data_IF_292864419896
#
_entry.id   IF_292864419896
#
_cell.length_a   1.000
_cell.length_b   1.000
_cell.length_c   1.000
_cell.angle_alpha   90.00
_cell.angle_beta   90.00
_cell.angle_gamma   90.00
#
_symmetry.space_group_name_H-M   'P 1'
#
loop_
_entity.id
_entity.type
_entity.pdbx_description
1 polymer ?
2 water ?
#
# COMPACT_ATOMS: atom_id res chain seq x y z
N UNK A 4 18.65 -16.90 14.33
CA UNK A 4 18.03 -16.25 13.20
C UNK A 4 19.00 -15.20 12.69
N UNK A 5 19.00 -14.05 13.33
CA UNK A 5 19.98 -13.03 13.05
C UNK A 5 19.78 -12.29 11.76
N UNK A 6 20.83 -11.61 11.33
CA UNK A 6 20.76 -10.51 10.39
C UNK A 6 20.33 -10.84 8.97
N UNK A 7 20.88 -11.87 8.37
CA UNK A 7 20.51 -12.22 7.02
C UNK A 7 19.09 -12.64 6.93
N UNK A 8 18.62 -13.33 7.96
CA UNK A 8 17.25 -13.79 8.04
C UNK A 8 16.33 -12.60 8.05
N UNK A 9 16.66 -11.62 8.88
CA UNK A 9 15.89 -10.41 9.07
C UNK A 9 15.69 -9.74 7.75
N UNK A 10 16.79 -9.54 7.07
CA UNK A 10 16.82 -8.96 5.75
C UNK A 10 15.93 -9.71 4.79
N UNK A 11 16.14 -10.99 4.66
CA UNK A 11 15.36 -11.78 3.75
C UNK A 11 13.86 -11.71 4.04
N UNK A 12 13.47 -11.80 5.29
CA UNK A 12 12.09 -11.67 5.69
C UNK A 12 11.53 -10.30 5.34
N UNK A 13 12.32 -9.27 5.55
CA UNK A 13 11.89 -7.91 5.30
C UNK A 13 11.65 -7.62 3.83
N UNK A 14 12.53 -8.09 2.96
CA UNK A 14 12.42 -7.88 1.55
C UNK A 14 11.28 -8.68 0.98
N UNK A 15 11.04 -9.83 1.56
CA UNK A 15 9.93 -10.69 1.24
C UNK A 15 8.62 -9.97 1.52
N UNK A 16 8.50 -9.41 2.70
CA UNK A 16 7.33 -8.66 3.06
C UNK A 16 7.17 -7.41 2.21
N UNK A 17 8.27 -6.79 1.89
CA UNK A 17 8.27 -5.63 1.03
C UNK A 17 7.57 -5.90 -0.29
N UNK A 18 7.91 -6.99 -0.94
CA UNK A 18 7.37 -7.27 -2.25
C UNK A 18 5.90 -7.68 -2.18
N UNK A 19 5.55 -8.39 -1.12
CA UNK A 19 4.19 -8.76 -0.83
C UNK A 19 3.32 -7.54 -0.69
N UNK A 20 3.78 -6.55 0.04
CA UNK A 20 3.04 -5.34 0.23
C UNK A 20 2.90 -4.52 -1.03
N UNK A 21 3.92 -4.50 -1.85
CA UNK A 21 3.86 -3.81 -3.12
C UNK A 21 2.80 -4.38 -4.01
N UNK A 22 2.68 -5.69 -4.08
CA UNK A 22 1.66 -6.29 -4.89
C UNK A 22 0.28 -5.99 -4.35
N UNK A 23 0.18 -5.83 -3.06
CA UNK A 23 -1.07 -5.42 -2.46
C UNK A 23 -1.39 -4.03 -2.89
N UNK A 24 -0.42 -3.15 -2.73
CA UNK A 24 -0.53 -1.77 -3.12
C UNK A 24 -0.86 -1.75 -4.67
N UNK A 25 -0.48 -2.60 -5.66
CA UNK A 25 -0.69 -2.43 -7.05
C UNK A 25 -2.10 -2.78 -7.40
N UNK A 26 -2.67 -3.60 -6.54
CA UNK A 26 -3.95 -4.25 -6.46
C UNK A 26 -4.95 -3.24 -5.97
N UNK A 27 -4.62 -2.60 -4.87
CA UNK A 27 -5.42 -1.52 -4.35
C UNK A 27 -5.46 -0.36 -5.33
N UNK A 28 -4.37 -0.10 -6.00
CA UNK A 28 -4.32 0.95 -6.98
C UNK A 28 -5.25 0.70 -8.15
N UNK A 29 -5.39 -0.56 -8.50
CA UNK A 29 -6.25 -0.96 -9.57
C UNK A 29 -7.69 -0.63 -9.22
N UNK A 30 -8.05 -0.86 -7.97
CA UNK A 30 -9.38 -0.57 -7.48
C UNK A 30 -9.67 0.92 -7.41
N UNK A 31 -8.68 1.70 -7.02
CA UNK A 31 -8.79 3.13 -6.99
C UNK A 31 -9.05 3.71 -8.34
N UNK A 32 -8.33 3.24 -9.32
CA UNK A 32 -8.49 3.71 -10.68
C UNK A 32 -9.89 3.43 -11.18
N UNK A 33 -10.42 2.29 -10.78
CA UNK A 33 -11.71 1.85 -11.20
C UNK A 33 -12.73 2.74 -10.56
N UNK A 34 -12.58 2.92 -9.27
CA UNK A 34 -13.43 3.79 -8.51
C UNK A 34 -13.35 5.21 -9.03
N UNK A 35 -12.16 5.72 -9.19
CA UNK A 35 -11.98 7.05 -9.70
C UNK A 35 -12.72 7.30 -11.00
N UNK A 36 -12.72 6.35 -11.89
CA UNK A 36 -13.36 6.55 -13.16
C UNK A 36 -14.86 6.50 -13.04
N UNK A 37 -15.39 5.65 -12.18
CA UNK A 37 -16.80 5.68 -11.87
C UNK A 37 -17.15 7.04 -11.29
N UNK A 38 -16.29 7.54 -10.42
CA UNK A 38 -16.47 8.84 -9.82
C UNK A 38 -16.58 9.93 -10.84
N UNK A 39 -15.59 10.00 -11.69
CA UNK A 39 -15.51 11.01 -12.71
C UNK A 39 -16.72 10.99 -13.63
N UNK A 40 -17.38 9.85 -13.72
CA UNK A 40 -18.51 9.68 -14.59
C UNK A 40 -19.78 10.01 -13.88
N UNK A 41 -19.77 9.79 -12.58
CA UNK A 41 -20.94 9.79 -11.78
C UNK A 41 -20.64 10.27 -10.41
N UNK A 42 -20.32 11.53 -10.29
CA UNK A 42 -19.97 12.10 -9.00
C UNK A 42 -21.07 11.95 -7.99
N UNK A 43 -20.68 11.87 -6.75
CA UNK A 43 -21.59 11.57 -5.70
C UNK A 43 -20.90 11.57 -4.34
N UNK A 44 -21.61 11.98 -3.31
CA UNK A 44 -21.05 12.07 -2.00
C UNK A 44 -20.66 10.72 -1.46
N UNK A 45 -21.52 9.74 -1.66
CA UNK A 45 -21.33 8.43 -1.12
C UNK A 45 -20.23 7.72 -1.88
N UNK A 46 -20.11 8.05 -3.14
CA UNK A 46 -19.05 7.51 -3.93
C UNK A 46 -17.72 8.13 -3.54
N UNK A 47 -17.76 9.37 -3.09
CA UNK A 47 -16.58 10.01 -2.62
C UNK A 47 -16.11 9.33 -1.34
N UNK A 48 -17.04 9.02 -0.47
CA UNK A 48 -16.73 8.39 0.77
C UNK A 48 -16.15 6.97 0.45
N UNK A 49 -16.39 6.12 -0.60
CA UNK A 49 -15.90 4.78 -0.73
C UNK A 49 -14.51 4.85 -1.25
N UNK A 50 -14.24 5.91 -2.01
CA UNK A 50 -13.00 6.32 -2.61
C UNK A 50 -11.98 6.76 -1.58
N UNK A 51 -12.40 7.58 -0.64
CA UNK A 51 -11.54 8.04 0.42
C UNK A 51 -11.19 6.88 1.30
N UNK A 52 -12.09 5.93 1.34
CA UNK A 52 -11.88 4.75 2.12
C UNK A 52 -10.75 3.93 1.54
N UNK A 53 -10.68 3.83 0.23
CA UNK A 53 -9.62 3.09 -0.40
C UNK A 53 -8.31 3.85 -0.32
N UNK A 54 -8.40 5.16 -0.37
CA UNK A 54 -7.26 5.98 -0.21
C UNK A 54 -6.59 5.70 1.14
N UNK A 55 -7.34 5.71 2.22
CA UNK A 55 -6.78 5.47 3.53
C UNK A 55 -6.20 4.08 3.60
N UNK A 56 -6.87 3.13 2.98
CA UNK A 56 -6.40 1.78 2.88
C UNK A 56 -5.00 1.75 2.29
N UNK A 57 -4.81 2.48 1.21
CA UNK A 57 -3.54 2.58 0.53
C UNK A 57 -2.51 3.23 1.43
N UNK A 58 -2.87 4.31 2.08
CA UNK A 58 -1.96 4.99 2.97
C UNK A 58 -1.40 4.09 4.09
N UNK A 59 -2.25 3.28 4.68
CA UNK A 59 -1.87 2.36 5.72
C UNK A 59 -0.75 1.46 5.26
N UNK A 60 -0.84 0.95 4.06
CA UNK A 60 0.11 0.01 3.56
C UNK A 60 1.41 0.68 3.18
N UNK A 61 1.33 1.89 2.65
CA UNK A 61 2.49 2.68 2.36
C UNK A 61 3.29 2.91 3.63
N UNK A 62 2.63 3.26 4.71
CA UNK A 62 3.30 3.53 5.94
C UNK A 62 4.00 2.29 6.40
N UNK A 63 3.34 1.15 6.28
CA UNK A 63 3.92 -0.14 6.59
C UNK A 63 5.18 -0.42 5.79
N UNK A 64 5.12 -0.16 4.51
CA UNK A 64 6.24 -0.33 3.62
C UNK A 64 7.43 0.54 4.04
N UNK A 65 7.15 1.76 4.42
CA UNK A 65 8.16 2.68 4.82
C UNK A 65 8.81 2.24 6.11
N UNK A 66 8.02 1.65 6.98
CA UNK A 66 8.51 1.09 8.21
C UNK A 66 9.47 -0.04 7.96
N UNK A 67 9.19 -0.82 6.95
CA UNK A 67 10.04 -1.90 6.55
C UNK A 67 11.31 -1.37 5.89
N UNK A 68 11.21 -0.40 5.02
CA UNK A 68 12.37 0.21 4.40
C UNK A 68 13.32 0.76 5.45
N UNK A 69 12.79 1.47 6.42
CA UNK A 69 13.61 2.05 7.46
C UNK A 69 14.40 0.98 8.18
N UNK A 70 13.75 -0.12 8.47
CA UNK A 70 14.39 -1.22 9.15
C UNK A 70 15.54 -1.82 8.35
N UNK A 71 15.36 -1.99 7.05
CA UNK A 71 16.40 -2.49 6.22
C UNK A 71 17.57 -1.55 6.21
N UNK A 72 17.30 -0.27 6.10
CA UNK A 72 18.33 0.73 6.07
C UNK A 72 19.07 0.77 7.40
N UNK A 73 18.36 0.57 8.47
CA UNK A 73 18.94 0.58 9.78
C UNK A 73 19.84 -0.61 10.01
N UNK A 74 19.47 -1.74 9.47
CA UNK A 74 20.23 -2.94 9.62
C UNK A 74 21.50 -2.89 8.77
N UNK A 75 21.42 -2.41 7.55
CA UNK A 75 22.56 -2.40 6.69
C UNK A 75 23.55 -1.29 6.92
N UNK A 76 23.11 -0.06 6.86
CA UNK A 76 23.93 1.05 7.29
C UNK A 76 25.03 1.33 6.29
#
# INVERSE_FOLDING_TARGET
GSHMGTKYELRRALEELEKALQELREMLRKLKESLEELKKNPSEDALVRNNELIVEVLRVIVEVLSIIARVLEINARSD
#
